data_IF_877870572804
#
_entry.id   IF_877870572804
#
_cell.length_a   1.000
_cell.length_b   1.000
_cell.length_c   1.000
_cell.angle_alpha   90.00
_cell.angle_beta   90.00
_cell.angle_gamma   90.00
#
_symmetry.space_group_name_H-M   'P 1'
#
loop_
_entity.id
_entity.type
_entity.pdbx_description
1 polymer ?
#
# COMPACT_ATOMS: atom_id res chain seq x y z
N UNK A 1 -41.41 -15.11 -32.36
CA UNK A 1 -40.50 -14.61 -33.29
C UNK A 1 -39.43 -13.20 -32.48
N UNK A 2 -37.93 -13.81 -32.56
CA UNK A 2 -37.62 -13.05 -31.27
C UNK A 2 -37.27 -11.61 -32.12
N UNK A 3 -37.67 -10.25 -31.69
CA UNK A 3 -36.99 -9.09 -32.37
C UNK A 3 -35.79 -8.92 -32.95
N UNK A 4 -35.30 -8.50 -33.93
CA UNK A 4 -33.92 -8.68 -34.40
C UNK A 4 -33.09 -7.39 -33.22
N UNK A 5 -34.11 -6.24 -32.64
CA UNK A 5 -33.28 -4.99 -32.32
C UNK A 5 -33.15 -5.44 -30.64
N UNK A 6 -33.92 -6.27 -30.06
CA UNK A 6 -33.76 -7.23 -29.04
C UNK A 6 -32.60 -8.68 -29.25
N UNK A 7 -32.49 -8.99 -30.17
CA UNK A 7 -30.78 -10.35 -30.31
C UNK A 7 -30.03 -9.35 -30.30
N UNK A 8 -29.80 -7.73 -30.89
CA UNK A 8 -28.78 -6.94 -30.90
C UNK A 8 -28.45 -6.48 -30.11
N UNK A 9 -29.06 -5.81 -28.93
CA UNK A 9 -28.99 -5.37 -27.61
C UNK A 9 -28.19 -6.39 -26.61
N UNK A 10 -28.58 -7.68 -26.64
CA UNK A 10 -28.46 -8.87 -25.88
C UNK A 10 -26.61 -9.55 -26.52
N UNK A 11 -26.41 -9.16 -27.69
CA UNK A 11 -25.22 -9.28 -27.92
C UNK A 11 -23.93 -8.24 -27.17
N UNK A 12 -24.78 -7.05 -27.22
CA UNK A 12 -23.67 -5.98 -26.73
C UNK A 12 -23.46 -6.17 -25.54
N UNK A 13 -24.66 -6.50 -24.81
CA UNK A 13 -24.29 -5.92 -23.30
C UNK A 13 -23.91 -7.62 -23.07
N UNK A 14 -23.34 -8.59 -23.70
CA UNK A 14 -22.56 -9.65 -23.21
C UNK A 14 -21.54 -9.66 -23.62
N UNK A 15 -21.21 -8.97 -24.77
CA UNK A 15 -19.92 -8.62 -24.84
C UNK A 15 -19.22 -7.25 -24.29
N UNK A 16 -19.87 -6.37 -23.34
CA UNK A 16 -19.68 -5.65 -22.59
C UNK A 16 -19.14 -6.25 -21.03
N UNK A 17 -20.15 -7.19 -20.51
CA UNK A 17 -19.86 -7.99 -19.19
C UNK A 17 -18.52 -8.54 -19.49
N UNK A 18 -18.17 -9.27 -20.56
CA UNK A 18 -16.66 -9.46 -20.64
C UNK A 18 -15.65 -9.08 -20.72
N UNK A 19 -15.29 -7.88 -21.20
CA UNK A 19 -14.53 -6.77 -21.10
C UNK A 19 -14.22 -6.53 -19.66
N UNK A 20 -15.31 -6.10 -19.01
CA UNK A 20 -15.37 -5.53 -17.44
C UNK A 20 -14.94 -6.34 -16.68
N UNK A 21 -15.03 -7.77 -16.60
CA UNK A 21 -14.77 -9.41 -16.19
C UNK A 21 -13.08 -9.38 -15.91
N UNK A 22 -12.47 -8.90 -16.70
CA UNK A 22 -11.11 -9.20 -17.44
C UNK A 22 -10.00 -8.95 -16.17
N UNK A 23 -10.45 -7.02 -15.85
CA UNK A 23 -9.17 -5.89 -15.38
C UNK A 23 -9.45 -5.67 -13.78
N UNK A 24 -9.56 -6.54 -12.99
CA UNK A 24 -9.84 -6.37 -12.03
C UNK A 24 -9.09 -7.05 -10.75
N UNK A 25 -8.04 -7.11 -10.61
CA UNK A 25 -7.13 -7.69 -9.72
C UNK A 25 -5.64 -8.23 -9.87
N UNK A 26 -4.84 -7.05 -9.56
CA UNK A 26 -2.92 -7.62 -9.57
C UNK A 26 -2.60 -8.33 -8.56
N UNK A 27 -1.99 -9.24 -8.21
CA UNK A 27 -0.87 -9.59 -7.29
C UNK A 27 -0.16 -9.01 -6.96
N UNK A 28 0.04 -8.50 -5.28
CA UNK A 28 0.94 -8.08 -4.39
C UNK A 28 2.31 -8.16 -5.03
N UNK A 29 3.06 -7.62 -5.32
CA UNK A 29 4.86 -7.30 -5.51
C UNK A 29 5.44 -7.03 -4.28
N UNK A 30 5.63 -7.36 -3.36
CA UNK A 30 6.01 -6.36 -1.90
C UNK A 30 7.52 -6.48 -2.16
N UNK A 31 8.61 -5.55 -1.54
CA UNK A 31 9.83 -5.51 -1.48
C UNK A 31 10.30 -6.00 -0.45
N UNK A 32 11.27 -6.67 -0.59
CA UNK A 32 11.70 -7.23 0.38
C UNK A 32 12.58 -6.55 1.73
N UNK A 33 12.27 -6.55 2.61
CA UNK A 33 12.61 -5.23 3.64
C UNK A 33 13.90 -5.13 4.02
N UNK A 34 14.87 -6.33 4.16
CA UNK A 34 15.98 -6.90 4.14
C UNK A 34 16.42 -7.06 2.62
N UNK A 35 17.72 -7.13 2.92
CA UNK A 35 18.31 -7.57 1.44
C UNK A 35 19.72 -7.48 1.74
N UNK A 36 20.32 -8.28 1.00
CA UNK A 36 22.01 -8.73 1.26
C UNK A 36 23.08 -7.63 0.71
N UNK A 37 23.66 -7.38 1.51
CA UNK A 37 24.92 -6.36 1.50
C UNK A 37 24.08 -4.89 1.92
N UNK A 38 22.93 -4.79 2.74
CA UNK A 38 22.16 -3.34 2.82
C UNK A 38 23.38 -2.74 3.91
N UNK A 39 24.20 -3.50 4.87
CA UNK A 39 25.06 -2.83 5.99
C UNK A 39 26.73 -2.53 4.81
N UNK A 40 26.11 -2.70 3.34
CA UNK A 40 28.05 -2.44 2.79
C UNK A 40 27.12 -1.30 1.95
N UNK A 41 26.00 -0.84 1.67
CA UNK A 41 25.82 0.35 1.10
C UNK A 41 26.40 1.61 2.08
N UNK A 42 26.87 2.94 1.18
CA UNK A 42 27.71 4.09 1.05
C UNK A 42 26.06 4.90 1.50
N UNK A 43 26.42 5.87 2.48
CA UNK A 43 25.49 7.05 3.17
C UNK A 43 24.72 7.66 1.59
N UNK A 44 25.48 7.93 0.66
CA UNK A 44 24.67 8.68 0.22
C UNK A 44 23.69 7.28 -1.03
N UNK A 45 24.18 6.19 -1.17
CA UNK A 45 23.30 5.07 -1.96
C UNK A 45 21.97 4.24 -0.90
N UNK A 46 22.36 4.64 0.51
CA UNK A 46 20.92 4.59 1.36
C UNK A 46 20.01 5.57 1.30
N UNK A 47 20.42 6.93 1.52
CA UNK A 47 20.21 8.25 1.00
C UNK A 47 18.88 8.15 -0.64
N UNK A 48 19.72 8.07 -1.57
CA UNK A 48 19.37 7.93 -2.69
C UNK A 48 17.98 6.49 -2.57
N UNK A 49 18.11 5.34 -2.13
CA UNK A 49 17.31 4.28 -2.06
C UNK A 49 16.12 4.90 -1.08
N UNK A 50 16.48 5.40 -0.16
CA UNK A 50 15.60 5.99 0.81
C UNK A 50 14.15 6.36 0.20
N UNK A 51 14.61 8.01 -0.58
CA UNK A 51 14.04 8.57 -1.52
C UNK A 51 13.69 7.62 -2.50
N UNK A 52 13.63 6.90 -3.17
CA UNK A 52 13.54 5.90 -4.12
C UNK A 52 11.88 5.01 -3.51
N UNK A 53 11.99 4.66 -2.62
CA UNK A 53 11.22 4.31 -1.70
C UNK A 53 9.82 4.70 -1.70
N UNK A 54 10.24 6.66 -0.86
CA UNK A 54 9.46 7.88 -0.30
C UNK A 54 8.81 8.37 -1.97
N UNK A 55 9.21 7.98 -3.19
CA UNK A 55 8.30 8.19 -4.09
C UNK A 55 7.36 7.39 -4.33
N UNK A 56 7.74 6.24 -4.67
CA UNK A 56 6.47 4.64 -4.84
C UNK A 56 5.78 4.62 -3.51
N UNK A 57 6.05 5.30 -2.62
CA UNK A 57 4.95 5.54 -1.56
C UNK A 57 4.18 6.95 -1.93
N UNK A 58 4.53 7.81 -1.99
CA UNK A 58 3.82 8.91 -3.36
C UNK A 58 3.24 8.86 -4.33
N UNK A 59 2.79 7.32 -5.19
CA UNK A 59 2.83 7.53 -6.11
C UNK A 59 1.66 6.60 -5.68
N UNK A 60 1.66 5.53 -5.16
CA UNK A 60 0.37 5.15 -4.59
C UNK A 60 -0.35 5.72 -3.66
N UNK A 61 -0.28 6.46 -3.05
CA UNK A 61 -0.66 7.83 -2.26
C UNK A 61 -0.94 8.79 -2.58
N UNK A 62 -2.17 9.27 -3.18
CA UNK A 62 -2.12 11.21 -3.42
C UNK A 62 -1.37 11.63 -2.45
N UNK A 63 -1.04 12.36 -2.65
CA UNK A 63 0.19 13.74 -2.32
C UNK A 63 -0.20 14.73 -0.61
N UNK A 64 -0.85 13.64 0.70
CA UNK A 64 -1.77 14.05 1.75
C UNK A 64 -0.80 14.94 2.17
N UNK A 65 0.45 15.14 2.26
CA UNK A 65 1.38 15.43 3.36
C UNK A 65 1.57 17.22 2.94
N UNK A 66 1.46 17.84 2.02
CA UNK A 66 1.61 19.18 1.65
C UNK A 66 0.49 20.31 1.49
N UNK A 67 -0.98 19.68 1.66
CA UNK A 67 -2.31 20.35 1.51
C UNK A 67 -2.81 20.31 2.81
N UNK A 68 -2.87 21.45 3.45
CA UNK A 68 -3.89 21.34 4.82
C UNK A 68 -4.88 20.86 5.14
N UNK A 69 -5.31 19.95 6.50
CA UNK A 69 -6.46 19.28 6.77
C UNK A 69 -7.56 19.84 6.42
N UNK A 70 -8.03 20.74 5.86
CA UNK A 70 -9.15 21.61 5.71
C UNK A 70 -9.42 21.57 4.14
N UNK A 71 -8.52 21.04 3.04
CA UNK A 71 -8.97 21.13 1.91
C UNK A 71 -9.15 19.21 1.60
N UNK A 72 -8.41 18.93 2.63
CA UNK A 72 -8.82 17.38 2.54
C UNK A 72 -10.17 16.84 3.08
N UNK A 73 -10.90 17.38 3.85
CA UNK A 73 -12.38 16.95 3.87
C UNK A 73 -13.08 17.62 2.53
N UNK A 74 -12.91 18.48 1.76
CA UNK A 74 -13.69 18.96 0.52
C UNK A 74 -13.01 17.97 -0.47
N UNK A 75 -11.89 17.84 -0.99
CA UNK A 75 -11.82 16.47 -1.90
C UNK A 75 -11.84 15.32 -1.66
N UNK A 76 -11.90 15.11 -0.46
CA UNK A 76 -12.43 13.62 0.09
C UNK A 76 -14.07 13.96 -0.28
N UNK A 77 -15.05 14.71 0.43
CA UNK A 77 -16.22 14.88 0.01
C UNK A 77 -16.57 14.53 -1.67
N UNK A 78 -15.67 14.88 -2.69
CA UNK A 78 -15.85 15.29 -3.75
C UNK A 78 -15.93 13.80 -4.39
N UNK A 79 -14.80 13.40 -4.18
CA UNK A 79 -13.45 11.93 -4.60
C UNK A 79 -14.32 11.23 -3.63
N UNK A 80 -15.08 11.05 -2.80
CA UNK A 80 -15.92 9.84 -2.15
C UNK A 80 -16.80 10.02 -2.93
N UNK A 81 -17.57 11.07 -3.49
CA UNK A 81 -19.00 10.58 -4.20
C UNK A 81 -18.81 10.00 -5.87
N UNK A 82 -18.07 9.97 -6.15
CA UNK A 82 -17.71 9.64 -7.78
C UNK A 82 -16.96 8.46 -8.40
N UNK A 83 -15.63 8.06 -7.05
CA UNK A 83 -15.01 7.48 -7.11
C UNK A 83 -15.38 6.13 -5.44
N UNK A 84 -16.08 6.38 -4.75
CA UNK A 84 -16.65 5.37 -3.67
C UNK A 84 -16.36 3.96 -4.11
N UNK A 85 -16.78 3.52 -5.12
CA UNK A 85 -16.61 1.69 -5.15
C UNK A 85 -15.40 1.65 -6.14
N UNK A 86 -14.81 2.45 -6.35
CA UNK A 86 -13.27 2.02 -7.41
C UNK A 86 -11.90 2.35 -6.93
N UNK A 87 -11.64 2.96 -5.77
CA UNK A 87 -10.48 3.61 -5.44
C UNK A 87 -10.13 2.90 -3.71
N UNK A 88 -10.93 1.86 -3.32
CA UNK A 88 -10.30 1.70 -1.93
C UNK A 88 -8.80 0.51 -2.45
N UNK A 89 -7.91 1.69 -1.93
CA UNK A 89 -5.75 0.76 -2.33
C UNK A 89 -6.38 -0.70 -2.41
N UNK A 90 -6.56 -1.39 -3.17
CA UNK A 90 -6.64 -2.85 -3.26
C UNK A 90 -4.97 -3.54 -2.04
N UNK A 91 -5.96 -4.38 -1.66
CA UNK A 91 -5.13 -5.48 -0.49
C UNK A 91 -3.58 -5.63 -1.47
N UNK A 92 -3.56 -5.73 -2.69
CA UNK A 92 -2.31 -5.61 -2.64
C UNK A 92 -1.45 -4.14 -3.00
N UNK A 93 -2.22 -3.13 -3.01
CA UNK A 93 -1.61 -1.88 -3.16
C UNK A 93 -1.33 -1.38 -1.82
N UNK A 94 -1.94 -2.02 -0.88
CA UNK A 94 -1.50 -1.96 0.92
C UNK A 94 -0.40 -2.81 1.18
N UNK A 95 -0.45 -3.59 0.62
CA UNK A 95 0.84 -4.71 0.88
C UNK A 95 1.78 -3.88 1.29
N UNK A 96 1.96 -3.80 -0.66
CA UNK A 96 3.27 -3.38 -1.05
C UNK A 96 3.61 -1.61 -0.71
N UNK A 97 2.71 -0.49 -0.38
CA UNK A 97 2.96 0.18 0.89
C UNK A 97 3.63 0.08 1.97
N UNK A 98 3.13 -1.11 2.50
CA UNK A 98 3.55 -1.40 4.02
C UNK A 98 5.15 -1.98 3.62
N UNK A 99 5.22 -2.43 2.56
CA UNK A 99 6.64 -3.23 2.12
C UNK A 99 7.43 -2.26 2.13
N UNK A 100 7.44 -1.28 1.11
CA UNK A 100 8.10 -0.31 0.61
C UNK A 100 8.48 0.95 2.14
N UNK A 101 7.13 1.04 3.16
CA UNK A 101 7.43 1.89 4.54
C UNK A 101 8.54 1.08 5.05
N UNK A 102 8.32 -0.17 5.24
CA UNK A 102 9.00 -1.06 6.11
C UNK A 102 10.46 -1.09 5.82
N UNK A 103 10.76 -0.90 4.43
CA UNK A 103 12.33 -1.07 3.67
C UNK A 103 12.58 0.24 4.21
N UNK A 104 12.40 1.18 3.54
CA UNK A 104 12.80 2.51 4.14
C UNK A 104 12.97 2.82 6.01
N UNK A 105 11.84 2.44 6.67
CA UNK A 105 12.60 1.94 8.11
C UNK A 105 13.60 1.36 8.43
N UNK A 106 13.84 0.31 7.81
CA UNK A 106 15.08 -0.52 7.90
C UNK A 106 16.62 0.20 7.68
N UNK A 107 16.29 1.18 6.33
CA UNK A 107 17.33 2.39 5.86
C UNK A 107 17.47 3.28 6.52
N UNK A 108 16.47 3.67 7.46
CA UNK A 108 16.90 4.72 8.37
C UNK A 108 17.31 3.84 9.63
N UNK A 109 17.30 3.06 10.02
CA UNK A 109 17.81 2.17 10.57
C UNK A 109 19.55 1.91 11.08
N UNK A 110 19.53 1.39 9.54
CA UNK A 110 21.39 1.46 9.10
C UNK A 110 22.06 3.15 8.63
N UNK A 111 20.85 4.03 8.31
CA UNK A 111 21.72 5.09 8.31
C UNK A 111 22.00 5.86 10.04
N UNK A 112 21.47 5.47 10.60
CA UNK A 112 21.44 5.97 12.21
C UNK A 112 22.61 4.80 12.71
N UNK A 113 22.77 4.06 12.11
CA UNK A 113 24.07 3.13 12.58
C UNK A 113 24.91 3.70 12.37
N UNK A 114 25.13 4.03 11.44
CA UNK A 114 26.24 4.67 10.32
C UNK A 114 26.33 6.34 10.76
N UNK A 115 25.75 6.88 11.26
CA UNK A 115 25.93 7.84 11.46
C UNK A 115 25.94 8.72 10.34
N UNK A 116 25.01 8.65 9.44
CA UNK A 116 24.89 9.57 8.13
C UNK A 116 24.83 10.52 7.53
N UNK A 117 24.56 11.39 8.98
CA UNK A 117 23.81 13.26 8.82
C UNK A 117 22.97 13.23 8.47
N UNK A 118 21.85 12.60 8.29
CA UNK A 118 20.85 13.19 7.88
C UNK A 118 19.81 12.98 8.53
N UNK A 119 18.72 13.58 8.39
CA UNK A 119 17.01 13.29 9.98
C UNK A 119 16.48 12.02 8.73
N UNK A 120 16.62 11.22 9.12
CA UNK A 120 15.91 9.92 8.66
C UNK A 120 14.83 9.64 9.40
N UNK A 121 13.53 10.08 9.39
CA UNK A 121 12.29 10.03 10.15
C UNK A 121 11.49 8.72 9.81
N UNK A 122 11.17 8.14 11.17
CA UNK A 122 10.31 6.56 10.23
C UNK A 122 8.92 7.03 9.58
N UNK A 123 8.74 6.12 8.62
CA UNK A 123 7.30 6.28 8.31
C UNK A 123 6.18 5.72 9.31
N UNK A 124 5.31 5.98 9.57
CA UNK A 124 4.08 5.72 10.25
C UNK A 124 3.32 4.94 9.58
N UNK A 125 2.77 3.37 9.81
CA UNK A 125 2.14 3.02 9.25
C UNK A 125 0.91 3.45 9.16
N UNK A 126 0.12 3.18 8.04
CA UNK A 126 -0.98 3.64 7.06
C UNK A 126 -2.30 2.66 7.94
N UNK A 127 -1.96 1.43 8.45
CA UNK A 127 -2.61 0.49 9.05
C UNK A 127 -2.97 1.09 10.17
N UNK A 128 -3.95 1.59 10.88
CA UNK A 128 -4.65 1.53 12.30
C UNK A 128 -4.11 -0.49 12.68
N UNK A 129 -3.74 0.12 14.35
CA UNK A 129 -2.94 -1.10 14.58
C UNK A 129 -3.86 -2.48 14.78
N UNK A 130 -4.01 -3.46 13.46
CA UNK A 130 -4.69 -4.33 13.59
C UNK A 130 -4.40 -5.28 15.35
N UNK A 131 -5.24 -5.19 16.01
CA UNK A 131 -5.32 -5.95 17.10
C UNK A 131 -4.53 -7.60 17.03
N UNK A 132 -3.37 -7.41 17.21
CA UNK A 132 -2.67 -8.78 17.56
C UNK A 132 -3.26 -9.57 18.92
N UNK A 133 -4.28 -9.75 18.51
CA UNK A 133 -4.42 -10.65 19.76
C UNK A 133 -4.81 -12.18 18.96
N UNK A 134 -4.25 -13.32 19.30
CA UNK A 134 -3.00 -14.15 19.85
C UNK A 134 -2.96 -15.51 19.58
N UNK A 135 -2.06 -15.83 19.27
CA UNK A 135 -1.99 -17.44 18.77
C UNK A 135 -0.63 -17.20 19.71
N UNK A 136 -0.69 -17.02 21.16
CA UNK A 136 0.46 -17.50 22.46
C UNK A 136 -0.24 -17.65 23.41
N UNK A 137 -0.86 -18.25 23.90
CA UNK A 137 -2.32 -19.22 24.68
C UNK A 137 -2.17 -20.54 25.19
N UNK A 138 -1.46 -21.38 23.72
CA UNK A 138 -1.19 -23.16 24.01
C UNK A 138 -0.21 -23.45 24.46
N UNK A 139 0.82 -22.79 25.29
CA UNK A 139 2.28 -22.83 25.61
C UNK A 139 2.29 -22.70 27.32
N UNK A 140 1.12 -22.39 27.95
CA UNK A 140 1.67 -22.76 29.51
C UNK A 140 0.09 -22.86 30.11
N UNK A 141 -0.27 -23.92 30.29
CA UNK A 141 -1.14 -24.91 30.91
C UNK A 141 -0.99 -25.88 31.80
N UNK A 142 0.49 -26.17 31.87
CA UNK A 142 1.11 -26.95 32.97
C UNK A 142 1.34 -26.53 33.84
N UNK A 143 0.78 -26.10 34.81
CA UNK A 143 1.59 -26.08 36.63
C UNK A 143 0.55 -25.32 37.31
N UNK A 144 -0.04 -25.76 38.29
CA UNK A 144 -0.38 -25.63 39.46
C UNK A 144 -1.69 -25.01 40.17
N UNK A 145 -2.09 -26.09 40.63
CA UNK A 145 -3.33 -25.63 41.98
C UNK A 145 -4.52 -26.19 41.16
#
# INVERSE_FOLDING_TARGET
>A
MINKSLKSWVAVTVCFAFVVAGCGGRAANPVMVSQYGDHKKSCEAIQVEMSQNQQEISRMLPDTEKTGTNVFLGVAGLFLLVPWFFMDFSESEKIEVNAYRQRYNHLALIAMDKNCGYDAKPIPSFEKPKEEKKKEDDIFKGEGY
#
